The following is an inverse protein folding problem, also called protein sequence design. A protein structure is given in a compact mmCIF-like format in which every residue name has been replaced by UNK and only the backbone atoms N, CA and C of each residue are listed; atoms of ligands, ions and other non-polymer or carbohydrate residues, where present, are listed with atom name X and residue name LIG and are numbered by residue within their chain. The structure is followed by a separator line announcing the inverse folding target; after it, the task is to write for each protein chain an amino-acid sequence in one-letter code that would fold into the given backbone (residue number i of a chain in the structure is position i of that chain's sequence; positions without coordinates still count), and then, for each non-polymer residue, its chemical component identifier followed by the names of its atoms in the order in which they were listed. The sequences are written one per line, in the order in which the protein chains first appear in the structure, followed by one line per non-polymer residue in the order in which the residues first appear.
data_IF_558995332876
#
_entry.id   IF_558995332876
#
_cell.length_a   1.000
_cell.length_b   1.000
_cell.length_c   1.000
_cell.angle_alpha   90.00
_cell.angle_beta   90.00
_cell.angle_gamma   90.00
#
_symmetry.space_group_name_H-M   'P 1'
#
loop_
_entity.id
_entity.type
_entity.pdbx_description
1 polymer ?
#
# COMPACT_ATOMS: atom_id res chain seq x y z
N UNK A 1 7.68 8.93 -3.30
CA UNK A 1 7.63 7.36 -3.34
C UNK A 1 7.46 6.80 -1.81
N UNK A 2 6.72 5.78 -1.86
CA UNK A 2 6.68 5.26 -0.43
C UNK A 2 7.82 3.79 -1.07
N UNK A 3 8.74 3.35 0.07
CA UNK A 3 9.71 2.20 0.04
C UNK A 3 9.45 1.44 1.32
N UNK A 4 8.75 0.18 0.47
CA UNK A 4 8.98 -1.63 1.82
C UNK A 4 10.32 -1.62 1.46
N UNK A 5 10.62 -2.38 2.41
CA UNK A 5 12.24 -2.63 2.86
C UNK A 5 11.86 -4.10 3.86
N UNK A 6 12.99 -5.04 3.32
CA UNK A 6 13.10 -5.86 4.23
C UNK A 6 14.52 -6.63 3.95
N UNK A 7 14.72 -7.69 5.17
CA UNK A 7 16.05 -8.49 4.34
C UNK A 7 15.70 -9.67 4.42
N UNK A 8 16.60 -10.76 3.52
CA UNK A 8 16.51 -11.77 3.44
C UNK A 8 17.91 -12.60 3.35
N UNK A 9 18.32 -13.98 3.47
CA UNK A 9 19.54 -14.74 3.08
C UNK A 9 19.35 -15.37 2.35
N UNK A 10 20.06 -15.52 0.89
CA UNK A 10 20.30 -15.71 0.66
C UNK A 10 21.15 -17.74 0.63
N UNK A 11 20.59 -18.57 -0.19
CA UNK A 11 20.84 -20.08 0.46
C UNK A 11 21.24 -20.97 -0.78
N UNK A 12 21.93 -21.96 -0.49
CA UNK A 12 22.23 -22.58 -1.60
C UNK A 12 21.36 -22.99 -2.84
N UNK A 13 20.27 -23.09 -2.36
CA UNK A 13 18.89 -23.28 -3.82
C UNK A 13 18.53 -22.31 -4.43
N UNK A 14 18.90 -21.17 -4.57
CA UNK A 14 19.30 -19.56 -5.14
C UNK A 14 17.73 -19.30 -4.85
N UNK A 15 17.63 -19.24 -3.48
CA UNK A 15 16.54 -18.38 -3.05
C UNK A 15 16.70 -17.29 -2.40
N UNK A 16 16.48 -15.87 -1.85
CA UNK A 16 16.39 -15.01 -0.70
C UNK A 16 15.29 -15.71 -0.05
N UNK A 17 15.17 -16.44 1.43
CA UNK A 17 14.33 -16.45 2.77
C UNK A 17 14.24 -15.29 3.11
N UNK A 18 12.90 -14.74 3.54
CA UNK A 18 12.61 -13.35 3.70
C UNK A 18 12.16 -13.70 5.49
N UNK A 19 11.27 -15.29 5.15
CA UNK A 19 10.91 -15.30 6.89
C UNK A 19 10.60 -17.24 6.51
N UNK A 20 10.38 -18.08 6.78
CA UNK A 20 9.51 -19.75 7.26
C UNK A 20 8.92 -19.33 5.91
N UNK A 21 7.98 -19.13 5.99
CA UNK A 21 6.64 -18.69 4.59
C UNK A 21 7.22 -18.20 3.34
N UNK A 22 7.40 -16.95 3.18
CA UNK A 22 7.81 -16.06 2.26
C UNK A 22 9.66 -15.87 1.40
N UNK A 23 9.50 -17.00 0.93
CA UNK A 23 10.69 -16.94 -0.04
C UNK A 23 10.91 -16.43 -1.57
N UNK A 24 11.75 -15.89 -2.59
CA UNK A 24 11.98 -14.84 -3.66
C UNK A 24 13.19 -15.62 -3.96
N UNK A 25 12.63 -16.64 -6.00
CA UNK A 25 13.83 -17.45 -6.20
C UNK A 25 14.76 -15.63 -7.03
N UNK A 26 15.82 -15.92 -6.84
CA UNK A 26 17.17 -15.43 -7.16
C UNK A 26 16.78 -15.33 -8.66
N UNK A 27 16.72 -16.04 -9.32
CA UNK A 27 16.58 -15.95 -10.89
C UNK A 27 15.15 -15.28 -11.18
N UNK A 28 13.54 -14.92 -10.41
CA UNK A 28 12.33 -14.23 -10.78
C UNK A 28 12.62 -12.58 -10.25
N UNK A 29 14.09 -12.41 -9.91
CA UNK A 29 14.92 -11.16 -10.11
C UNK A 29 15.30 -10.73 -11.12
N UNK A 30 14.43 -9.75 -12.25
CA UNK A 30 15.03 -9.85 -13.38
C UNK A 30 16.12 -8.49 -13.68
N UNK A 31 17.22 -8.88 -13.58
CA UNK A 31 18.70 -8.42 -14.22
C UNK A 31 18.87 -9.04 -15.21
N UNK A 32 20.03 -8.30 -16.22
CA UNK A 32 20.49 -8.51 -17.87
C UNK A 32 21.42 -9.99 -17.45
N UNK A 33 21.73 -10.04 -15.81
CA UNK A 33 23.60 -10.79 -15.54
C UNK A 33 23.21 -10.89 -14.09
N UNK A 34 22.40 -11.76 -13.05
CA UNK A 34 22.09 -11.42 -11.57
C UNK A 34 23.62 -12.25 -11.34
N UNK A 35 23.92 -11.29 -10.41
CA UNK A 35 25.66 -12.13 -9.72
C UNK A 35 25.64 -13.67 -8.79
N UNK A 36 26.57 -14.27 -9.08
CA UNK A 36 26.40 -15.12 -8.03
C UNK A 36 26.52 -14.76 -6.59
N UNK A 37 25.80 -15.05 -5.80
CA UNK A 37 26.14 -14.81 -4.65
C UNK A 37 26.69 -15.87 -3.45
N UNK A 38 27.89 -15.81 -2.55
CA UNK A 38 27.67 -16.91 -1.64
C UNK A 38 26.58 -17.19 -0.40
N UNK A 39 25.86 -18.44 -0.43
CA UNK A 39 25.16 -18.55 0.74
C UNK A 39 25.37 -18.29 2.13
N UNK A 40 24.36 -17.42 2.57
CA UNK A 40 24.46 -16.77 3.65
C UNK A 40 24.85 -15.03 3.51
N UNK A 41 25.04 -14.92 2.20
CA UNK A 41 24.45 -13.30 1.77
C UNK A 41 23.49 -12.75 2.42
N UNK A 42 23.71 -11.85 3.26
CA UNK A 42 22.14 -10.87 3.53
C UNK A 42 21.59 -10.00 2.50
N UNK A 43 20.52 -10.27 1.78
CA UNK A 43 20.12 -8.99 0.79
C UNK A 43 19.28 -8.35 1.59
N UNK A 44 19.51 -7.09 0.78
CA UNK A 44 18.55 -5.91 1.56
C UNK A 44 17.62 -5.63 0.14
N UNK A 45 16.21 -6.04 0.49
CA UNK A 45 15.41 -5.44 -0.83
C UNK A 45 14.63 -4.19 -0.43
N UNK A 46 14.54 -3.32 -1.21
CA UNK A 46 13.53 -2.13 -1.52
C UNK A 46 12.51 -2.40 -2.39
N UNK A 47 11.32 -2.46 -2.04
CA UNK A 47 10.10 -1.84 -2.86
C UNK A 47 9.81 -1.10 -3.09
N UNK A 48 10.06 -0.15 -3.99
CA UNK A 48 9.35 1.15 -4.79
C UNK A 48 8.18 1.49 -5.28
N UNK A 49 7.48 2.13 -4.78
CA UNK A 49 6.19 2.32 -4.97
C UNK A 49 5.75 4.30 -5.37
N UNK A 50 5.17 4.47 -7.09
CA UNK A 50 4.81 5.56 -6.84
C UNK A 50 3.97 6.50 -6.69
N UNK A 51 3.87 7.20 -5.49
CA UNK A 51 2.44 7.33 -4.58
C UNK A 51 1.38 7.79 -6.12
N UNK A 52 1.83 8.47 -7.19
CA UNK A 52 0.32 8.71 -7.79
C UNK A 52 -0.10 7.22 -8.72
N UNK A 53 0.67 6.30 -8.46
CA UNK A 53 0.19 4.86 -8.94
C UNK A 53 -0.85 4.39 -8.15
N UNK A 54 -0.90 4.70 -6.73
CA UNK A 54 -2.50 4.17 -5.49
C UNK A 54 -3.51 5.50 -5.89
N UNK A 55 -3.18 6.81 -6.41
CA UNK A 55 -4.07 7.94 -6.74
C UNK A 55 -4.62 7.43 -7.76
N UNK A 56 -4.25 7.12 -8.65
CA UNK A 56 -4.61 6.57 -10.49
C UNK A 56 -5.61 5.94 -10.39
N UNK A 57 -6.23 5.29 -9.50
CA UNK A 57 -7.20 4.08 -9.70
C UNK A 57 -6.93 3.05 -10.49
N UNK A 58 -5.54 2.58 -11.15
CA UNK A 58 -4.98 1.60 -11.58
C UNK A 58 -5.26 -0.01 -10.87
N UNK A 59 -5.61 -1.14 -11.28
CA UNK A 59 -5.99 -2.05 -10.83
C UNK A 59 -7.83 -1.70 -9.72
N UNK A 60 -8.10 -0.57 -10.02
CA UNK A 60 -9.20 -0.41 -8.79
C UNK A 60 -8.59 0.23 -7.39
N UNK A 61 -7.39 0.24 -7.51
CA UNK A 61 -7.00 0.40 -5.87
C UNK A 61 -6.79 2.16 -6.01
N UNK A 62 -7.74 2.69 -5.21
CA UNK A 62 -7.88 4.47 -4.77
C UNK A 62 -7.63 4.73 -3.60
N UNK A 63 -7.49 4.18 -2.64
CA UNK A 63 -6.38 3.96 -1.59
C UNK A 63 -5.20 3.41 -0.87
N UNK A 64 -4.55 4.10 0.03
CA UNK A 64 -3.27 3.32 0.64
C UNK A 64 -2.97 4.11 1.77
N UNK A 65 -3.09 2.99 2.53
CA UNK A 65 -2.61 3.57 4.45
C UNK A 65 -2.11 2.51 5.38
N UNK A 66 -1.42 3.26 6.17
CA UNK A 66 -1.01 2.06 7.04
C UNK A 66 -1.91 1.97 8.37
N UNK A 67 -2.84 2.25 8.21
CA UNK A 67 -3.92 2.46 9.77
C UNK A 67 -5.13 1.78 9.00
N UNK A 68 -4.69 0.89 9.68
CA UNK A 68 -6.03 -0.14 9.62
C UNK A 68 -7.12 0.33 9.86
N UNK A 69 -7.77 1.13 10.78
CA UNK A 69 -8.48 2.21 10.72
C UNK A 69 -9.12 2.94 9.84
N UNK A 70 -8.18 3.82 9.20
CA UNK A 70 -8.27 4.78 7.73
C UNK A 70 -9.22 3.64 6.75
N UNK A 71 -8.45 2.72 6.93
CA UNK A 71 -9.00 1.92 5.25
C UNK A 71 -9.92 1.32 6.01
N UNK A 72 -10.85 1.05 7.08
CA UNK A 72 -12.45 0.49 7.72
C UNK A 72 -13.48 1.49 7.42
N UNK A 73 -12.41 2.92 7.89
CA UNK A 73 -13.91 4.10 7.63
C UNK A 73 -14.13 4.45 6.58
N UNK A 74 -13.00 4.35 5.36
CA UNK A 74 -13.48 5.03 4.07
C UNK A 74 -13.91 3.49 3.37
N UNK A 75 -13.63 2.23 3.71
CA UNK A 75 -14.50 1.45 2.80
C UNK A 75 -16.06 1.87 3.30
N UNK A 76 -16.17 1.81 5.04
CA UNK A 76 -17.66 1.76 5.05
C UNK A 76 -18.13 2.84 4.62
N UNK A 77 -17.19 4.42 4.56
CA UNK A 77 -18.02 5.24 3.65
C UNK A 77 -18.55 5.17 2.00
N UNK A 78 -17.89 4.51 1.54
CA UNK A 78 -17.87 4.40 0.08
C UNK A 78 -19.40 3.44 0.04
N UNK A 79 -19.06 1.83 1.27
CA UNK A 79 -19.94 1.54 0.74
C UNK A 79 -21.58 2.60 0.98
N UNK A 80 -21.45 3.45 2.12
CA UNK A 80 -22.64 4.09 2.73
C UNK A 80 -23.22 5.44 1.30
N UNK A 81 -22.06 4.96 0.57
CA UNK A 81 -22.40 5.74 -0.60
C UNK A 81 -22.75 4.76 -2.13
N UNK A 82 -23.07 3.98 -1.72
CA UNK A 82 -23.32 2.32 -2.69
C UNK A 82 -21.99 2.27 -3.49
N UNK A 83 -21.29 2.51 -3.27
CA UNK A 83 -19.90 2.21 -3.92
C UNK A 83 -19.09 0.83 -3.43
N UNK A 84 -19.47 0.06 -4.09
CA UNK A 84 -18.80 -1.78 -3.16
C UNK A 84 -16.84 -1.30 -4.00
N UNK A 85 -16.44 -1.76 -2.27
CA UNK A 85 -14.58 -1.74 -2.09
C UNK A 85 -14.51 -2.84 -1.12
N UNK A 86 -13.22 -3.30 -1.63
CA UNK A 86 -12.39 -4.35 -0.84
C UNK A 86 -11.05 -3.78 -0.08
N UNK A 87 -11.14 -4.47 1.17
CA UNK A 87 -9.70 -4.32 1.45
C UNK A 87 -8.90 -5.13 1.64
N UNK A 88 -7.72 -5.12 0.72
CA UNK A 88 -6.78 -5.71 0.71
C UNK A 88 -5.16 -5.24 1.60
N UNK A 89 -4.67 -6.07 2.04
CA UNK A 89 -3.60 -6.42 3.00
C UNK A 89 -2.32 -6.32 2.35
N UNK A 90 -1.46 -5.87 2.44
CA UNK A 90 -0.13 -5.91 1.85
C UNK A 90 0.80 -6.26 2.61
N UNK A 91 1.48 -6.98 2.82
CA UNK A 91 2.74 -7.07 3.75
C UNK A 91 4.40 -7.48 3.46
N UNK A 92 5.21 -6.60 3.85
CA UNK A 92 6.89 -6.73 3.07
C UNK A 92 6.95 -6.56 4.84
N UNK A 93 7.86 -7.72 5.17
CA UNK A 93 8.75 -7.98 6.54
C UNK A 93 7.71 -7.66 7.67
N UNK A 94 8.13 -6.35 8.62
CA UNK A 94 7.01 -5.83 9.50
C UNK A 94 6.07 -4.64 9.23
N UNK A 95 6.15 -4.22 7.94
CA UNK A 95 5.22 -3.27 7.42
C UNK A 95 3.86 -3.72 6.57
N UNK A 96 2.93 -3.41 7.36
CA UNK A 96 1.40 -3.69 6.48
C UNK A 96 1.46 -2.34 5.60
N UNK A 97 0.75 -2.25 4.78
CA UNK A 97 -0.24 -1.18 3.85
C UNK A 97 -1.27 -1.63 3.72
N UNK A 98 -2.50 -1.08 3.69
CA UNK A 98 -3.73 -1.61 3.50
C UNK A 98 -4.29 -0.95 2.50
N UNK A 99 -4.92 -1.41 1.96
CA UNK A 99 -5.42 -1.19 0.07
C UNK A 99 -6.78 -0.89 0.10
N UNK A 100 -7.56 0.00 -0.46
CA UNK A 100 -8.90 0.46 -0.94
C UNK A 100 -9.06 0.12 -2.32
N UNK A 101 -10.00 -0.96 -3.02
CA UNK A 101 -9.74 -1.57 -3.87
C UNK A 101 -11.65 -1.36 -4.55
N UNK A 102 -12.32 -0.79 -5.55
CA UNK A 102 -12.79 -0.78 -6.01
C UNK A 102 -13.39 -1.89 -6.96
N UNK A 103 -14.56 -2.42 -6.60
CA UNK A 103 -14.76 -3.78 -6.90
C UNK A 103 -15.18 -3.89 -8.55
N UNK A 104 -16.07 -2.85 -8.94
CA UNK A 104 -17.09 -2.02 -10.30
C UNK A 104 -15.92 -0.98 -11.10
N UNK A 105 -15.48 -0.63 -12.21
CA UNK A 105 -14.81 0.14 -12.86
C UNK A 105 -15.12 1.72 -12.97
N UNK A 106 -16.77 1.50 -13.32
CA UNK A 106 -17.27 2.96 -13.31
C UNK A 106 -17.19 3.83 -12.34
N UNK A 107 -17.31 2.72 -10.95
CA UNK A 107 -17.03 3.80 -10.00
C UNK A 107 -15.95 4.43 -9.33
N UNK A 108 -14.92 3.78 -9.85
CA UNK A 108 -13.08 4.03 -9.31
C UNK A 108 -13.08 5.74 -9.54
N UNK A 109 -13.41 6.49 -9.92
CA UNK A 109 -13.17 7.73 -10.12
C UNK A 109 -14.15 8.52 -9.34
N UNK A 110 -15.62 8.14 -8.98
CA UNK A 110 -16.30 8.57 -8.03
C UNK A 110 -15.43 8.17 -6.96
N UNK A 111 -15.44 7.14 -6.31
CA UNK A 111 -14.92 6.88 -5.03
C UNK A 111 -13.32 7.60 -5.17
N UNK A 112 -12.59 7.59 -6.04
CA UNK A 112 -11.22 8.96 -6.12
C UNK A 112 -11.93 10.36 -5.16
N UNK A 113 -12.67 11.14 -6.55
CA UNK A 113 -13.08 12.09 -6.41
C UNK A 113 -13.77 12.15 -4.94
N UNK A 114 -14.71 11.58 -4.57
CA UNK A 114 -15.09 11.22 -3.12
C UNK A 114 -14.04 11.20 -1.78
N UNK A 115 -13.59 10.25 -1.97
CA UNK A 115 -11.87 10.34 -0.82
C UNK A 115 -11.37 11.86 -0.19
N UNK A 116 -10.77 12.06 -1.69
CA UNK A 116 -9.83 13.15 -1.80
C UNK A 116 -9.83 14.66 -2.37
N UNK A 117 -10.73 14.35 -3.14
CA UNK A 117 -10.94 15.85 -4.41
C UNK A 117 -12.37 16.26 -4.28
N UNK A 118 -13.06 16.09 -3.88
CA UNK A 118 -14.57 16.26 -3.89
C UNK A 118 -15.07 17.94 -2.48
N UNK A 119 -15.08 18.69 -2.60
CA UNK A 119 -15.40 19.47 -1.17
C UNK A 119 -16.68 18.81 -0.28
N UNK A 120 -17.65 18.14 -1.01
CA UNK A 120 -18.25 17.08 0.10
C UNK A 120 -18.00 16.18 0.39
N UNK A 121 -16.88 15.18 0.13
CA UNK A 121 -16.59 14.13 0.38
C UNK A 121 -15.62 14.25 1.52
N UNK A 122 -14.26 13.40 1.97
CA UNK A 122 -13.83 13.24 2.87
C UNK A 122 -12.15 13.87 3.01
N UNK A 123 -12.27 14.25 1.91
CA UNK A 123 -10.93 15.53 1.83
C UNK A 123 -9.70 15.18 2.36
N UNK A 124 -9.16 13.49 2.57
CA UNK A 124 -8.31 13.08 3.04
C UNK A 124 -6.92 13.25 2.34
N UNK A 125 -6.14 13.01 3.34
CA UNK A 125 -4.67 13.42 1.81
C UNK A 125 -3.64 11.96 2.60
N UNK A 126 -3.50 11.73 1.29
CA UNK A 126 -2.64 9.92 1.60
C UNK A 126 -1.91 10.57 2.85
N UNK A 127 -1.50 8.75 3.69
CA UNK A 127 -0.98 9.35 4.80
C UNK A 127 0.67 9.62 4.67
N UNK A 128 1.69 9.22 3.41
CA UNK A 128 3.13 9.98 2.99
C UNK A 128 3.17 11.24 2.49
N UNK A 129 1.80 12.16 2.84
CA UNK A 129 1.73 13.44 3.33
C UNK A 129 2.27 13.93 4.31
N UNK A 130 2.63 13.15 5.40
CA UNK A 130 3.08 13.73 6.74
C UNK A 130 4.48 12.88 6.84
N UNK A 131 4.77 13.01 7.69
CA UNK A 131 6.47 12.50 8.46
C UNK A 131 6.55 11.49 8.73
N UNK A 132 7.15 10.64 8.33
CA UNK A 132 6.90 8.95 8.96
C UNK A 132 7.17 8.93 10.68
N UNK A 133 5.70 8.15 10.75
CA UNK A 133 5.18 8.16 12.27
C UNK A 133 4.24 9.32 13.00
N UNK A 134 4.35 10.55 12.23
CA UNK A 134 2.89 11.16 11.73
C UNK A 134 1.51 10.77 11.90
N UNK A 135 0.52 10.85 12.99
CA UNK A 135 -0.84 10.59 12.53
C UNK A 135 -1.12 11.65 10.96
N UNK A 136 -2.26 10.54 10.31
CA UNK A 136 -3.15 11.73 9.42
C UNK A 136 -4.06 12.33 9.97
N UNK A 137 -3.00 13.84 9.47
CA UNK A 137 -4.11 14.89 10.19
C UNK A 137 -5.45 15.21 9.46
N UNK A 138 -5.80 14.83 8.27
CA UNK A 138 -6.90 15.13 7.37
C UNK A 138 -7.94 14.16 8.02
N UNK A 139 -7.52 12.96 8.88
CA UNK A 139 -7.92 11.84 9.00
C UNK A 139 -8.65 12.36 10.06
N UNK A 140 -7.81 12.54 11.01
CA UNK A 140 -8.00 13.23 12.45
C UNK A 140 -8.83 14.56 12.36
N UNK A 141 -8.71 15.29 11.76
CA UNK A 141 -9.20 16.48 11.49
C UNK A 141 -10.92 16.04 11.03
N UNK A 142 -11.22 14.98 9.87
CA UNK A 142 -12.49 14.41 9.08
C UNK A 142 -13.61 14.31 10.59
N UNK A 143 -12.68 13.26 11.30
CA UNK A 143 -13.37 12.69 12.30
C UNK A 143 -13.92 13.28 13.69
N UNK A 144 -13.16 14.61 13.82
CA UNK A 144 -13.66 15.34 15.26
C UNK A 144 -14.35 16.38 14.21
N UNK A 145 -14.38 16.54 13.36
CA UNK A 145 -15.49 17.75 12.94
C UNK A 145 -14.67 19.10 12.55
N UNK A 146 -15.14 19.85 12.01
CA UNK A 146 -14.54 21.10 12.11
C UNK A 146 -14.74 21.93 12.80
N UNK A 147 -14.35 22.53 13.82
CA UNK A 147 -14.75 23.40 14.63
C UNK A 147 -14.68 24.65 14.01
#
# INVERSE_FOLDING_TARGET
MIILTTKGVFNKGGEIVLNSMKNIKWQDIIDNSPPELPSGTIIDLSLSFDENTFLSGINGIVWATHDQRQSEIIHNTLLAQQISSEINMIELGSQIIFLTKISNSKDINEAIDFIWKSNVGLRLKPDWTYSAGESNKSFELWLNGHE
#
